data_IF_429195134445
#
_entry.id   IF_429195134445
#
_cell.length_a   1.000
_cell.length_b   1.000
_cell.length_c   1.000
_cell.angle_alpha   90.00
_cell.angle_beta   90.00
_cell.angle_gamma   90.00
#
_symmetry.space_group_name_H-M   'P 1'
#
loop_
_entity.id
_entity.type
_entity.pdbx_description
1 polymer ?
#
# COMPACT_ATOMS: atom_id res chain seq x y z
N UNK A 1 -11.15 1.29 -27.75
CA UNK A 1 -10.41 2.19 -26.54
C UNK A 1 -11.99 2.00 -25.47
N UNK A 2 -11.18 1.74 -24.10
CA UNK A 2 -12.62 1.08 -23.09
C UNK A 2 -12.36 3.05 -22.54
N UNK A 3 -13.74 4.02 -22.50
CA UNK A 3 -13.21 5.22 -21.50
C UNK A 3 -12.95 5.03 -20.02
N UNK A 4 -11.99 5.53 -20.01
CA UNK A 4 -11.36 5.55 -18.38
C UNK A 4 -11.84 6.74 -18.15
N UNK A 5 -12.61 6.68 -16.61
CA UNK A 5 -13.09 7.65 -15.67
C UNK A 5 -12.88 8.15 -14.40
N UNK A 6 -12.35 8.94 -14.27
CA UNK A 6 -11.62 9.38 -12.87
C UNK A 6 -12.53 10.06 -11.77
N UNK A 7 -12.82 10.01 -10.46
CA UNK A 7 -13.60 10.52 -10.05
C UNK A 7 -12.37 11.44 -8.65
N UNK A 8 -12.51 12.60 -8.41
CA UNK A 8 -11.68 13.14 -7.17
C UNK A 8 -13.22 13.55 -6.60
N UNK A 9 -13.25 13.14 -4.89
CA UNK A 9 -13.67 13.05 -3.96
C UNK A 9 -13.19 14.09 -2.78
N UNK A 10 -14.06 15.13 -2.02
CA UNK A 10 -13.41 15.95 -0.85
C UNK A 10 -14.29 15.03 0.39
N UNK A 11 -13.17 14.47 1.04
CA UNK A 11 -13.91 14.10 2.69
C UNK A 11 -13.66 15.25 3.97
N UNK A 12 -14.98 15.86 3.89
CA UNK A 12 -15.39 16.95 4.79
C UNK A 12 -15.23 16.06 6.08
N UNK A 13 -15.22 15.21 6.40
CA UNK A 13 -14.95 14.16 7.82
C UNK A 13 -13.76 14.42 8.62
N UNK A 14 -12.79 14.73 7.52
CA UNK A 14 -11.26 14.54 8.38
C UNK A 14 -10.96 15.72 8.80
N UNK A 15 -10.91 15.59 10.28
CA UNK A 15 -10.53 16.93 10.99
C UNK A 15 -9.55 17.78 10.63
N UNK A 16 -9.31 18.99 10.62
CA UNK A 16 -8.30 20.00 10.25
C UNK A 16 -7.38 19.48 11.45
N UNK A 17 -6.17 19.90 10.96
CA UNK A 17 -5.05 19.64 11.81
C UNK A 17 -4.88 20.66 12.88
N UNK A 18 -4.60 20.45 14.64
CA UNK A 18 -4.63 20.96 15.78
C UNK A 18 -3.01 21.52 15.94
N UNK A 19 -2.85 22.87 16.01
CA UNK A 19 -1.53 23.49 16.67
C UNK A 19 -0.67 22.92 17.43
N UNK A 20 0.23 22.21 17.16
CA UNK A 20 1.32 21.53 18.29
C UNK A 20 1.37 22.21 19.04
N UNK A 21 1.03 23.58 19.46
CA UNK A 21 1.13 24.20 20.95
C UNK A 21 0.19 23.27 21.84
N UNK A 22 -1.03 22.77 20.84
CA UNK A 22 -2.37 22.15 22.02
C UNK A 22 -2.59 20.64 21.95
N UNK A 23 -1.14 19.83 21.34
CA UNK A 23 -0.79 18.86 21.88
C UNK A 23 -0.68 18.04 22.99
N UNK A 24 -1.39 17.27 23.33
CA UNK A 24 -1.58 16.97 25.17
C UNK A 24 -0.49 15.79 25.84
N UNK A 25 -0.08 15.09 24.83
CA UNK A 25 1.14 13.83 24.61
C UNK A 25 2.04 13.89 23.93
N UNK A 26 3.16 13.31 23.58
CA UNK A 26 3.87 12.61 22.49
C UNK A 26 3.97 11.23 22.67
N UNK A 27 3.52 10.84 21.59
CA UNK A 27 3.58 9.10 21.21
C UNK A 27 4.91 8.59 20.23
N UNK A 28 5.92 7.58 20.60
CA UNK A 28 6.46 7.56 20.52
C UNK A 28 6.14 6.29 19.57
N UNK A 29 6.35 6.06 18.14
CA UNK A 29 5.97 5.34 17.01
C UNK A 29 7.64 4.30 16.84
N UNK A 30 7.43 3.03 16.89
CA UNK A 30 8.36 2.17 16.08
C UNK A 30 7.68 1.44 14.85
N UNK A 31 8.37 1.20 14.00
CA UNK A 31 7.91 0.75 12.80
C UNK A 31 9.05 -0.82 12.48
N UNK A 32 8.00 -1.24 12.06
CA UNK A 32 9.16 -2.83 11.53
C UNK A 32 8.49 -3.71 10.71
N UNK A 33 9.03 -4.71 10.46
CA UNK A 33 8.64 -6.31 9.92
C UNK A 33 8.19 -7.09 10.37
N UNK A 34 7.88 -6.91 11.80
CA UNK A 34 7.63 -8.13 12.58
C UNK A 34 6.19 -7.90 13.14
N UNK A 35 5.90 -6.67 13.74
CA UNK A 35 5.10 -5.70 13.72
C UNK A 35 4.92 -4.45 13.36
N UNK A 36 4.02 -4.30 12.30
CA UNK A 36 4.10 -2.95 11.61
C UNK A 36 4.24 -1.54 12.23
N UNK A 37 3.35 -1.72 13.36
CA UNK A 37 3.95 -0.55 14.57
C UNK A 37 3.78 -0.96 15.87
N UNK A 38 4.57 -0.26 16.66
CA UNK A 38 4.53 -0.78 18.29
C UNK A 38 4.74 0.63 18.68
N UNK A 39 3.81 0.86 19.88
CA UNK A 39 3.98 2.57 20.20
C UNK A 39 4.96 2.20 21.86
N UNK A 40 5.44 3.46 22.07
CA UNK A 40 5.53 3.75 23.45
C UNK A 40 5.41 3.33 24.85
N UNK A 41 3.62 2.88 24.46
CA UNK A 41 3.19 2.06 25.14
C UNK A 41 2.87 0.64 25.75
N UNK A 42 3.50 0.21 24.32
CA UNK A 42 3.43 -1.67 23.97
C UNK A 42 2.50 -2.04 23.23
N UNK A 43 1.38 -1.02 23.05
CA UNK A 43 0.76 -1.52 21.80
C UNK A 43 1.33 -1.45 20.56
N UNK A 44 0.81 -2.97 20.05
CA UNK A 44 1.15 -3.44 18.79
C UNK A 44 0.42 -3.24 17.93
N UNK A 45 0.73 -3.16 16.26
CA UNK A 45 -0.20 -3.64 15.10
C UNK A 45 0.21 -4.28 13.89
N UNK A 46 -0.10 -5.47 13.90
CA UNK A 46 0.63 -7.05 13.46
C UNK A 46 0.84 -6.42 11.51
N UNK A 47 1.42 -6.88 10.93
CA UNK A 47 1.50 -6.65 9.63
C UNK A 47 0.99 -7.07 8.59
N UNK A 48 0.14 -5.98 8.08
CA UNK A 48 -0.74 -6.02 6.58
C UNK A 48 -0.50 -6.73 6.15
N UNK A 49 -0.60 -8.66 5.42
CA UNK A 49 -0.46 -9.36 4.74
C UNK A 49 -0.64 -8.59 2.73
N UNK A 50 -1.07 -7.54 2.78
CA UNK A 50 -1.61 -7.40 1.39
C UNK A 50 -0.73 -6.87 0.40
N UNK A 51 0.33 -5.96 1.17
CA UNK A 51 2.00 -5.78 -0.09
C UNK A 51 2.55 -6.98 -0.11
N UNK A 52 2.88 -8.33 0.90
CA UNK A 52 3.41 -9.14 0.68
C UNK A 52 2.40 -9.83 -0.52
N UNK A 53 1.36 -10.10 -0.50
CA UNK A 53 0.47 -11.01 -1.12
C UNK A 53 0.57 -10.25 -2.90
N UNK A 54 0.57 -8.81 -2.68
CA UNK A 54 0.26 -8.22 -4.28
C UNK A 54 2.08 -8.36 -4.89
N UNK A 55 3.13 -8.32 -4.11
CA UNK A 55 4.36 -8.67 -4.48
C UNK A 55 4.68 -10.05 -5.02
N UNK A 56 4.16 -11.12 -3.86
CA UNK A 56 4.48 -12.23 -4.52
C UNK A 56 3.43 -12.42 -6.21
N UNK A 57 2.26 -12.19 -5.84
CA UNK A 57 1.35 -11.96 -7.07
C UNK A 57 2.49 -11.48 -8.44
N UNK A 58 2.99 -9.95 -8.54
CA UNK A 58 3.45 -9.38 -9.28
C UNK A 58 4.51 -10.10 -9.64
N UNK A 59 5.35 -10.77 -9.13
CA UNK A 59 6.60 -11.70 -9.13
C UNK A 59 6.19 -13.05 -10.07
N UNK A 60 5.05 -13.72 -9.58
CA UNK A 60 4.94 -14.63 -10.31
C UNK A 60 4.21 -14.10 -12.08
N UNK A 61 3.30 -13.29 -11.94
CA UNK A 61 2.59 -12.12 -13.19
C UNK A 61 3.93 -12.02 -14.11
N UNK A 62 5.08 -11.50 -13.85
CA UNK A 62 6.25 -11.38 -14.33
C UNK A 62 7.07 -12.26 -15.03
N UNK A 63 6.87 -13.37 -14.20
CA UNK A 63 8.22 -14.64 -14.62
C UNK A 63 6.98 -15.00 -15.36
N UNK A 64 5.59 -14.96 -15.70
CA UNK A 64 5.01 -15.89 -16.65
C UNK A 64 4.86 -14.98 -17.94
N UNK A 65 5.28 -13.20 -17.75
CA UNK A 65 5.45 -13.07 -18.85
C UNK A 65 7.08 -13.14 -19.78
N UNK A 66 7.94 -13.22 -18.70
CA UNK A 66 9.01 -13.70 -19.20
C UNK A 66 9.39 -14.67 -20.02
N UNK A 67 8.23 -16.28 -19.50
CA UNK A 67 8.46 -17.25 -19.84
C UNK A 67 8.10 -17.30 -21.67
N UNK A 68 7.32 -15.87 -22.26
CA UNK A 68 6.45 -15.50 -23.49
C UNK A 68 7.06 -15.09 -24.37
N UNK A 69 7.09 -15.74 -25.83
CA UNK A 69 8.00 -14.89 -26.80
C UNK A 69 7.62 -13.78 -27.13
N UNK A 70 8.97 -12.67 -26.88
CA UNK A 70 8.58 -11.34 -27.11
C UNK A 70 8.14 -10.79 -28.29
N UNK A 71 6.80 -9.98 -27.95
CA UNK A 71 5.99 -9.39 -29.36
C UNK A 71 4.99 -10.32 -29.68
N UNK A 72 4.96 -11.38 -29.32
CA UNK A 72 3.71 -12.19 -29.08
C UNK A 72 2.35 -11.49 -28.54
N UNK A 73 1.47 -11.90 -28.96
CA UNK A 73 -0.22 -11.56 -28.31
C UNK A 73 0.05 -11.76 -27.54
N UNK A 74 0.06 -12.92 -27.06
CA UNK A 74 -0.08 -13.32 -25.48
C UNK A 74 1.33 -13.09 -24.56
N UNK A 75 2.42 -12.13 -24.66
CA UNK A 75 3.33 -11.61 -24.44
C UNK A 75 2.88 -9.82 -23.86
N UNK A 76 2.18 -9.25 -25.33
CA UNK A 76 2.08 -8.45 -25.16
C UNK A 76 0.38 -8.03 -24.11
N UNK A 77 -0.55 -8.79 -24.44
CA UNK A 77 -1.36 -9.11 -22.77
C UNK A 77 -0.98 -9.24 -21.67
N UNK A 78 0.34 -9.90 -21.40
CA UNK A 78 0.96 -10.14 -20.22
C UNK A 78 1.65 -8.73 -19.60
N UNK A 79 2.31 -7.89 -20.48
CA UNK A 79 2.82 -6.74 -20.21
C UNK A 79 1.89 -5.88 -19.56
#
# INVERSE_FOLDING_TARGET
MVPQVSFSLEDKSVAALIPVSNLQAAVGIDVGLKEFLTTNTGDTIPVPNFSRKSQSNLGKKQGQADRKEIGSHNWKKAR
#
